data_IF_036901115325
#
_entry.id   IF_036901115325
#
_cell.length_a   1.000
_cell.length_b   1.000
_cell.length_c   1.000
_cell.angle_alpha   90.00
_cell.angle_beta   90.00
_cell.angle_gamma   90.00
#
_symmetry.space_group_name_H-M   'P 1'
#
loop_
_entity.id
_entity.type
_entity.pdbx_description
1 polymer ?
#
# COMPACT_ATOMS: atom_id res chain seq x y z
N UNK A 1 9.92 -15.11 -4.75
CA UNK A 1 8.60 -15.84 -5.06
C UNK A 1 8.46 -15.87 -6.27
N UNK A 2 7.66 -17.06 -7.43
CA UNK A 2 7.00 -16.89 -8.02
C UNK A 2 5.48 -16.93 -8.07
N UNK A 3 5.01 -15.93 -9.23
CA UNK A 3 3.52 -15.64 -9.10
C UNK A 3 3.33 -15.38 -10.69
N UNK A 4 2.31 -16.40 -11.20
CA UNK A 4 2.24 -16.23 -12.44
C UNK A 4 2.81 -16.62 -13.21
N UNK A 5 3.93 -17.32 -12.90
CA UNK A 5 5.28 -17.63 -13.90
C UNK A 5 6.52 -16.54 -13.67
N UNK A 6 5.94 -15.11 -13.18
CA UNK A 6 6.91 -14.27 -12.55
C UNK A 6 7.73 -14.51 -11.65
N UNK A 7 8.78 -14.10 -12.06
CA UNK A 7 9.67 -13.90 -10.38
C UNK A 7 10.12 -12.76 -9.61
N UNK A 8 9.82 -12.75 -8.32
CA UNK A 8 9.28 -11.84 -7.47
C UNK A 8 10.31 -11.84 -6.47
N UNK A 9 10.76 -10.40 -6.41
CA UNK A 9 12.23 -10.78 -5.27
C UNK A 9 11.95 -10.10 -4.10
N UNK A 10 12.17 -10.41 -3.15
CA UNK A 10 11.84 -9.47 -1.54
C UNK A 10 12.27 -8.55 -1.57
N UNK A 11 11.45 -7.38 -1.21
CA UNK A 11 12.09 -6.13 -1.20
C UNK A 11 12.40 -5.68 0.46
N UNK A 12 11.10 -6.11 1.35
CA UNK A 12 10.80 -6.05 2.83
C UNK A 12 10.28 -6.41 3.27
N UNK A 13 10.05 -6.43 4.92
CA UNK A 13 8.73 -6.67 5.33
C UNK A 13 8.04 -5.15 5.75
N UNK A 14 6.93 -5.02 5.71
CA UNK A 14 6.46 -3.79 5.64
C UNK A 14 6.23 -3.40 7.42
N UNK A 15 7.32 -2.61 7.98
CA UNK A 15 6.81 -2.34 9.48
C UNK A 15 6.28 -0.61 9.76
N UNK A 16 5.11 -1.20 10.11
CA UNK A 16 4.73 0.19 10.44
C UNK A 16 5.17 1.03 11.77
N UNK A 17 5.39 2.21 11.73
CA UNK A 17 5.95 3.24 12.48
C UNK A 17 5.63 2.17 13.91
N UNK A 18 5.93 2.30 15.47
CA UNK A 18 5.72 1.74 17.09
C UNK A 18 6.13 3.61 17.43
N UNK A 19 5.71 3.49 18.73
CA UNK A 19 5.73 4.27 19.60
C UNK A 19 7.28 3.84 20.44
N UNK A 20 7.42 4.29 21.80
CA UNK A 20 8.36 3.95 22.56
C UNK A 20 7.84 2.74 23.65
N UNK A 21 6.63 2.72 23.70
CA UNK A 21 6.39 1.65 24.32
C UNK A 21 5.90 0.59 23.60
N UNK A 22 6.54 0.48 22.34
CA UNK A 22 5.89 -0.46 21.65
C UNK A 22 4.55 -0.75 20.49
N UNK A 23 3.58 0.03 20.84
CA UNK A 23 2.68 0.76 20.23
C UNK A 23 2.40 0.86 18.57
N UNK A 24 1.55 0.67 17.57
CA UNK A 24 1.72 0.98 16.46
C UNK A 24 0.96 2.54 16.58
N UNK A 25 2.20 3.37 15.91
CA UNK A 25 1.56 4.60 15.92
C UNK A 25 0.59 5.41 15.13
N UNK A 26 -0.52 5.69 15.11
CA UNK A 26 -2.00 5.94 14.43
C UNK A 26 -1.99 7.63 14.05
N UNK A 27 -2.56 7.72 12.99
CA UNK A 27 -2.51 9.37 12.17
C UNK A 27 -3.60 9.44 11.79
N UNK A 28 -4.63 10.72 11.87
CA UNK A 28 -5.28 11.16 11.40
C UNK A 28 -5.19 12.69 11.10
N UNK A 29 -4.51 12.57 9.72
CA UNK A 29 -4.13 13.59 9.04
C UNK A 29 -5.05 14.60 7.99
N UNK A 30 -6.04 14.11 7.88
CA UNK A 30 -7.67 14.83 7.40
C UNK A 30 -7.71 16.19 7.82
N UNK A 31 -7.13 16.61 9.12
CA UNK A 31 -7.49 18.10 9.94
C UNK A 31 -6.44 18.76 8.53
N UNK A 32 -5.39 18.29 8.74
CA UNK A 32 -4.87 19.58 8.07
C UNK A 32 -5.02 19.51 6.28
N UNK A 33 -6.10 19.09 5.87
CA UNK A 33 -6.20 19.42 4.23
C UNK A 33 -7.19 20.94 4.91
N UNK A 34 -6.63 21.56 3.71
CA UNK A 34 -6.92 23.30 3.90
C UNK A 34 -8.63 23.20 3.11
N UNK A 35 -8.82 22.52 2.47
CA UNK A 35 -10.42 22.29 1.75
C UNK A 35 -11.21 21.25 2.45
N UNK A 36 -11.17 20.99 3.45
CA UNK A 36 -11.65 20.16 4.29
C UNK A 36 -13.15 20.18 5.06
N UNK A 37 -13.56 21.70 4.64
CA UNK A 37 -14.90 22.21 4.65
C UNK A 37 -15.96 22.07 3.28
N UNK A 38 -14.77 21.72 2.59
CA UNK A 38 -15.51 22.13 0.72
C UNK A 38 -15.61 20.85 0.22
N UNK A 39 -14.90 19.76 0.65
CA UNK A 39 -15.16 18.54 0.21
C UNK A 39 -15.38 17.28 1.28
N UNK A 40 -16.56 16.20 1.13
CA UNK A 40 -16.78 15.30 2.15
C UNK A 40 -15.35 14.11 2.43
N UNK A 41 -15.57 13.91 3.41
CA UNK A 41 -14.08 12.39 3.60
C UNK A 41 -14.86 11.38 2.35
N UNK A 42 -14.04 10.70 1.53
CA UNK A 42 -14.08 9.37 0.87
C UNK A 42 -14.19 8.23 1.79
N UNK A 43 -14.55 7.05 1.14
CA UNK A 43 -14.98 5.77 2.00
C UNK A 43 -14.16 5.67 2.98
N UNK A 44 -12.50 6.06 2.65
CA UNK A 44 -11.60 5.44 3.89
C UNK A 44 -11.07 6.47 4.58
N UNK A 45 -11.65 7.72 4.30
CA UNK A 45 -10.64 9.12 4.78
C UNK A 45 -10.61 8.76 6.04
N UNK A 46 -12.15 8.50 6.79
CA UNK A 46 -11.88 8.66 8.39
C UNK A 46 -10.67 8.23 8.97
N UNK A 47 -9.88 7.07 8.33
CA UNK A 47 -8.32 6.89 9.00
C UNK A 47 -9.40 5.71 10.40
N UNK A 48 -8.34 5.49 10.88
CA UNK A 48 -6.72 5.76 11.65
C UNK A 48 -5.92 5.04 10.23
N UNK A 49 -4.76 5.94 10.09
CA UNK A 49 -3.82 5.53 9.13
C UNK A 49 -2.37 5.44 9.71
N UNK A 50 -1.52 4.75 9.63
CA UNK A 50 -0.17 4.15 10.18
C UNK A 50 0.89 5.21 9.24
N UNK A 51 2.40 5.22 9.17
CA UNK A 51 2.94 5.57 8.95
C UNK A 51 4.21 4.25 8.77
N UNK A 52 5.08 4.22 7.56
CA UNK A 52 6.00 2.93 7.20
C UNK A 52 7.16 4.19 6.09
N UNK A 53 8.03 3.14 5.99
CA UNK A 53 9.19 3.34 4.85
C UNK A 53 9.19 1.77 4.00
N UNK A 54 9.89 1.76 2.69
CA UNK A 54 10.69 0.77 2.43
C UNK A 54 11.75 1.33 1.97
N UNK A 55 12.62 0.40 1.53
CA UNK A 55 13.91 1.46 0.55
C UNK A 55 13.86 1.97 -0.03
N UNK A 56 14.71 3.00 -0.94
CA UNK A 56 14.44 4.00 -1.78
C UNK A 56 15.24 3.84 -3.04
N UNK A 57 15.69 2.41 -3.45
CA UNK A 57 16.53 1.96 -4.30
C UNK A 57 15.90 1.11 -5.39
N UNK A 58 14.84 1.04 -5.29
CA UNK A 58 13.71 0.84 -6.21
C UNK A 58 12.67 1.73 -6.55
N UNK A 59 13.72 2.57 -8.22
CA UNK A 59 12.97 3.37 -8.97
C UNK A 59 12.10 2.96 -10.21
N UNK A 60 12.13 1.77 -10.30
CA UNK A 60 11.97 1.09 -11.93
C UNK A 60 10.71 0.75 -11.83
N UNK A 61 10.03 0.51 -12.73
CA UNK A 61 8.81 0.06 -13.15
C UNK A 61 8.62 -1.17 -12.86
N UNK A 62 7.76 -1.74 -12.63
CA UNK A 62 7.21 -3.10 -12.58
C UNK A 62 5.59 -3.49 -12.00
N UNK A 63 5.61 -4.66 -11.02
CA UNK A 63 4.37 -5.29 -10.17
C UNK A 63 4.47 -5.56 -9.16
N UNK A 64 4.15 -4.96 -8.12
CA UNK A 64 4.37 -5.49 -6.73
C UNK A 64 3.03 -6.22 -6.26
N UNK A 65 3.59 -7.54 -5.06
CA UNK A 65 2.89 -7.86 -4.56
C UNK A 65 3.05 -7.78 -2.76
N UNK A 66 1.72 -7.69 -2.09
CA UNK A 66 2.30 -8.25 -0.50
C UNK A 66 1.38 -9.39 0.15
N UNK A 67 2.02 -9.82 0.90
CA UNK A 67 1.87 -11.17 1.29
C UNK A 67 1.21 -10.72 2.90
N UNK A 68 0.48 -11.44 3.86
CA UNK A 68 0.72 -11.87 4.87
C UNK A 68 1.03 -13.05 5.10
N UNK A 69 2.10 -13.94 5.82
CA UNK A 69 2.74 -14.85 5.47
C UNK A 69 2.80 -14.99 3.80
N UNK A 70 2.35 -16.48 3.25
CA UNK A 70 2.32 -16.97 2.03
C UNK A 70 1.17 -16.62 1.51
N UNK A 71 0.39 -16.05 1.95
CA UNK A 71 -1.14 -15.61 1.09
C UNK A 71 -0.59 -13.84 0.51
N UNK A 72 -0.71 -14.05 -0.95
CA UNK A 72 -0.91 -13.16 -1.54
C UNK A 72 -2.33 -12.37 -1.44
N UNK A 73 -2.46 -10.70 -0.66
CA UNK A 73 -3.50 -9.88 -0.23
C UNK A 73 -3.39 -9.13 -1.39
N UNK A 74 -2.40 -8.80 -1.85
CA UNK A 74 -2.60 -7.83 -3.06
C UNK A 74 -1.63 -7.54 -4.07
N UNK A 75 -2.45 -7.16 -5.39
CA UNK A 75 -1.27 -7.00 -6.44
C UNK A 75 -1.71 -5.49 -6.95
N UNK A 76 -0.69 -5.13 -7.31
CA UNK A 76 -0.76 -3.90 -8.16
C UNK A 76 0.85 -3.32 -9.07
N UNK A 77 0.62 -2.38 -9.82
CA UNK A 77 1.46 -1.89 -10.56
C UNK A 77 2.08 -0.79 -10.33
N UNK A 78 2.92 0.22 -10.55
CA UNK A 78 3.83 1.11 -10.87
C UNK A 78 4.80 1.45 -11.65
N UNK A 79 4.96 2.41 -11.93
CA UNK A 79 6.31 2.79 -12.49
C UNK A 79 7.54 3.30 -11.83
N UNK A 80 7.29 3.29 -10.67
CA UNK A 80 8.64 3.52 -9.18
C UNK A 80 7.95 3.36 -8.36
N UNK A 81 8.38 2.01 -7.34
CA UNK A 81 7.84 1.56 -6.29
C UNK A 81 8.35 2.25 -4.89
N UNK A 82 9.73 2.90 -4.83
CA UNK A 82 10.05 3.73 -3.90
C UNK A 82 9.21 4.66 -3.39
N UNK A 83 8.71 5.33 -5.13
CA UNK A 83 7.60 6.61 -4.87
C UNK A 83 6.48 6.27 -4.70
N UNK A 84 5.81 4.74 -5.07
CA UNK A 84 4.45 4.44 -4.80
C UNK A 84 4.16 4.09 -3.44
N UNK A 85 4.79 3.87 -3.01
CA UNK A 85 5.13 3.03 -1.62
C UNK A 85 5.32 4.58 0.10
N UNK A 86 6.51 5.04 -0.96
CA UNK A 86 6.74 6.17 0.40
C UNK A 86 6.11 7.64 0.08
N UNK A 87 6.21 7.51 -0.70
CA UNK A 87 4.90 9.13 -0.90
C UNK A 87 3.51 8.75 -1.11
N UNK A 88 3.16 7.43 -1.27
CA UNK A 88 1.82 6.90 -1.46
C UNK A 88 1.03 6.01 0.01
N UNK A 89 1.35 4.93 0.22
CA UNK A 89 0.87 4.58 0.89
C UNK A 89 1.69 4.21 2.53
N UNK A 90 2.70 4.41 2.39
CA UNK A 90 3.40 4.79 3.72
C UNK A 90 3.20 5.84 4.32
N UNK A 91 2.60 7.11 3.65
CA UNK A 91 2.77 8.46 4.25
C UNK A 91 1.17 9.24 3.47
N UNK A 92 0.16 8.92 4.29
CA UNK A 92 -1.43 9.39 3.61
C UNK A 92 -1.07 10.76 3.81
N UNK A 93 -0.82 11.65 2.50
CA UNK A 93 -1.53 12.77 2.54
C UNK A 93 -3.04 13.30 2.32
N UNK A 94 -3.48 14.72 3.41
CA UNK A 94 -5.04 14.43 4.26
C UNK A 94 -5.52 14.91 2.89
N UNK A 95 -4.92 15.29 1.29
CA UNK A 95 -6.09 15.67 0.32
C UNK A 95 -6.32 14.27 0.12
N UNK A 96 -5.32 12.99 0.42
CA UNK A 96 -6.44 11.57 -0.07
C UNK A 96 -7.18 11.40 0.71
N UNK A 97 -7.34 11.83 1.69
CA UNK A 97 -8.54 11.81 3.07
C UNK A 97 -9.72 12.45 2.82
N UNK A 98 -9.94 12.78 1.05
CA UNK A 98 -11.43 13.58 0.70
C UNK A 98 -11.80 12.93 -0.82
N UNK A 99 -13.01 13.68 -1.01
CA UNK A 99 -13.45 12.93 -2.57
C UNK A 99 -12.73 14.12 -3.39
N UNK A 100 -11.87 13.08 -4.59
CA UNK A 100 -11.36 13.72 -5.14
C UNK A 100 -9.45 13.39 -5.08
N UNK A 101 -9.71 13.19 -4.00
CA UNK A 101 -8.21 12.31 -3.64
C UNK A 101 -8.34 10.53 -3.81
N UNK A 102 -6.34 10.35 -4.00
CA UNK A 102 -6.06 9.03 -4.13
C UNK A 102 -6.91 7.97 -3.16
N UNK A 103 -8.06 7.47 -3.24
CA UNK A 103 -8.56 6.45 -2.14
C UNK A 103 -8.13 5.16 -2.47
N UNK A 104 -7.48 4.67 -3.36
CA UNK A 104 -6.31 3.62 -2.79
C UNK A 104 -5.53 3.95 -2.14
N UNK A 105 -4.92 5.05 -1.84
CA UNK A 105 -3.69 4.70 -0.86
C UNK A 105 -4.07 4.88 0.55
N UNK A 106 -5.38 5.71 0.87
CA UNK A 106 -5.97 5.27 2.12
C UNK A 106 -6.52 4.15 2.27
N UNK A 107 -6.91 3.37 1.16
CA UNK A 107 -7.55 2.31 1.86
C UNK A 107 -6.18 0.86 2.02
N UNK A 108 -5.40 1.12 1.32
CA UNK A 108 -4.25 0.07 1.36
C UNK A 108 -3.25 0.85 2.55
N UNK A 109 -3.51 1.93 2.65
CA UNK A 109 -2.55 2.11 4.29
C UNK A 109 -3.48 1.39 5.49
N UNK A 110 -4.43 1.64 5.25
CA UNK A 110 -5.57 1.12 6.41
C UNK A 110 -5.67 -0.41 6.53
N UNK A 111 -5.79 -0.56 5.53
CA UNK A 111 -4.98 -2.50 5.48
C UNK A 111 -4.15 -2.89 5.99
N UNK A 112 -2.74 -2.39 5.48
CA UNK A 112 -1.62 -2.29 6.41
C UNK A 112 -1.15 -1.83 7.75
N UNK A 113 -2.08 -1.24 8.25
CA UNK A 113 -2.48 -0.86 9.83
C UNK A 113 -3.28 -1.74 10.19
N UNK A 114 -4.13 -2.16 9.85
CA UNK A 114 -4.97 -3.66 10.51
C UNK A 114 -4.47 -4.49 10.26
N UNK A 115 -3.40 -5.06 9.89
CA UNK A 115 -2.50 -5.95 9.73
C UNK A 115 -1.36 -5.80 10.94
N UNK A 116 -0.64 -4.75 10.83
CA UNK A 116 0.13 -4.75 11.48
C UNK A 116 -0.67 -4.75 13.56
N UNK A 117 -1.72 -3.99 13.09
CA UNK A 117 -2.30 -4.26 14.88
C UNK A 117 -2.54 -5.70 15.24
N UNK A 118 -2.36 -6.84 14.49
CA UNK A 118 -2.89 -7.69 14.25
C UNK A 118 -1.64 -8.67 14.57
N UNK A 119 -0.38 -8.17 14.44
CA UNK A 119 1.20 -8.47 14.47
C UNK A 119 1.70 -9.44 13.27
N UNK A 120 0.67 -9.45 12.21
CA UNK A 120 0.42 -9.62 11.00
C UNK A 120 1.52 -9.67 10.54
N UNK A 121 2.67 -10.64 9.90
CA UNK A 121 3.77 -10.43 9.10
C UNK A 121 3.92 -10.28 7.44
N UNK A 122 4.01 -8.61 7.13
CA UNK A 122 3.24 -8.07 6.17
C UNK A 122 4.86 -8.26 4.79
N UNK A 123 5.01 -8.72 4.09
CA UNK A 123 6.11 -8.62 3.23
C UNK A 123 5.74 -8.08 2.08
N UNK A 124 6.69 -7.50 1.43
CA UNK A 124 6.31 -6.78 -0.02
C UNK A 124 7.40 -7.63 -0.93
N UNK A 125 6.79 -7.40 -2.13
CA UNK A 125 7.54 -8.23 -3.20
C UNK A 125 7.34 -7.84 -4.69
N UNK A 126 8.42 -7.84 -5.26
CA UNK A 126 8.26 -6.73 -6.69
C UNK A 126 8.99 -7.45 -7.88
N UNK A 127 8.26 -7.50 -8.86
CA UNK A 127 9.04 -8.02 -10.26
C UNK A 127 9.25 -6.63 -11.59
N UNK A 128 10.24 -6.30 -11.21
CA UNK A 128 10.90 -5.69 -12.30
C UNK A 128 10.27 -5.95 -13.67
N UNK A 129 10.03 -4.40 -14.73
CA UNK A 129 9.22 -5.05 -15.95
C UNK A 129 8.95 -3.67 -16.62
N UNK A 130 9.38 -3.38 -17.85
CA UNK A 130 8.28 -2.08 -18.35
C UNK A 130 6.41 -2.24 -19.12
N UNK A 131 6.56 -3.72 -19.07
CA UNK A 131 5.72 -4.61 -19.25
C UNK A 131 4.54 -4.54 -18.16
N UNK A 132 4.87 -3.72 -17.00
CA UNK A 132 3.85 -3.94 -15.46
C UNK A 132 2.48 -3.67 -15.72
N UNK A 133 1.54 -3.06 -17.17
CA UNK A 133 0.00 -3.33 -17.06
C UNK A 133 -0.14 -4.19 -17.62
N UNK A 134 0.35 -4.98 -18.42
CA UNK A 134 -0.09 -6.10 -18.93
C UNK A 134 0.13 -7.09 -17.69
N UNK A 135 1.26 -7.47 -16.85
CA UNK A 135 1.47 -8.06 -16.52
C UNK A 135 0.45 -8.17 -15.04
N UNK A 136 0.21 -7.05 -14.54
CA UNK A 136 -0.82 -6.56 -13.36
C UNK A 136 -2.35 -6.86 -13.60
N UNK A 137 -2.70 -6.72 -15.15
CA UNK A 137 -3.57 -7.07 -15.82
C UNK A 137 -3.73 -9.19 -15.72
N UNK A 138 -2.76 -9.32 -15.93
CA UNK A 138 -3.06 -10.95 -16.70
C UNK A 138 -2.76 -11.79 -14.63
N UNK A 139 -1.99 -11.00 -13.79
CA UNK A 139 -2.14 -11.70 -12.33
C UNK A 139 -3.28 -11.55 -11.58
N UNK A 140 -4.13 -9.85 -11.60
CA UNK A 140 -5.28 -9.82 -11.07
C UNK A 140 -6.41 -11.11 -11.92
N UNK A 141 -6.30 -11.07 -12.64
CA UNK A 141 -7.16 -12.08 -13.78
C UNK A 141 -7.15 -13.78 -13.15
N UNK A 142 -6.01 -14.04 -12.70
CA UNK A 142 -5.55 -15.39 -12.08
C UNK A 142 -5.61 -15.47 -10.61
N UNK A 143 -5.61 -14.50 -9.88
CA UNK A 143 -5.48 -14.21 -8.62
C UNK A 143 -6.67 -13.27 -7.87
N UNK A 144 -7.57 -13.63 -7.81
CA UNK A 144 -8.48 -13.07 -6.60
C UNK A 144 -8.32 -12.82 -5.58
N UNK A 145 -7.20 -11.76 -5.05
CA UNK A 145 -6.56 -11.21 -3.44
C UNK A 145 -7.58 -10.71 -2.91
N UNK A 146 -7.68 -10.95 -1.80
CA UNK A 146 -8.78 -10.09 -1.10
C UNK A 146 -8.60 -8.86 -0.93
N UNK A 147 -7.56 -8.09 -1.06
CA UNK A 147 -7.31 -6.68 -1.09
C UNK A 147 -7.84 -5.93 -2.40
N UNK A 148 -7.29 -6.26 -3.65
CA UNK A 148 -7.27 -6.33 -5.11
C UNK A 148 -9.38 -5.55 -4.98
N UNK A 149 -9.91 -4.71 -5.48
CA UNK A 149 -11.48 -4.89 -5.88
C UNK A 149 -11.37 -5.16 -6.79
N UNK A 150 -12.87 -5.90 -7.09
CA UNK A 150 -13.33 -6.41 -8.24
C UNK A 150 -13.93 -5.53 -9.58
#
# INVERSE_FOLDING_TARGET
MVIGGYTFVHVCNIEAMRSSDGDVLTLLPQNRYEKRHTYPLNRYGAGPFCKFKIPTTYTNPGVYALTVGDEIRYIGETNNLSRRYNMGYGNISPKNCYKGGQETNVRLNNLILQAALKDEALSLWFHETAEYKAVEVELRLAYRTLWNRV
#
